data_IF_824801900340
#
_entry.id   IF_824801900340
#
_cell.length_a   1.000
_cell.length_b   1.000
_cell.length_c   1.000
_cell.angle_alpha   90.00
_cell.angle_beta   90.00
_cell.angle_gamma   90.00
#
_symmetry.space_group_name_H-M   'P 1'
#
loop_
_entity.id
_entity.type
_entity.pdbx_description
1 polymer ?
#
# COMPACT_ATOMS: atom_id res chain seq x y z
N UNK A 1 -8.84 -32.54 -3.65
CA UNK A 1 -9.71 -33.09 -5.02
C UNK A 1 -9.27 -31.50 -5.46
N UNK A 2 -8.72 -31.75 -7.41
CA UNK A 2 -8.99 -30.99 -7.58
C UNK A 2 -9.51 -29.31 -7.83
N UNK A 3 -10.84 -29.29 -7.46
CA UNK A 3 -12.20 -28.47 -6.96
C UNK A 3 -11.12 -27.80 -5.85
N UNK A 4 -11.03 -28.36 -4.46
CA UNK A 4 -10.59 -27.82 -3.46
C UNK A 4 -9.06 -26.65 -4.10
N UNK A 5 -8.14 -27.61 -4.57
CA UNK A 5 -7.19 -27.31 -5.15
C UNK A 5 -7.85 -25.56 -5.93
N UNK A 6 -8.58 -25.40 -6.69
CA UNK A 6 -8.80 -24.16 -7.10
C UNK A 6 -9.34 -22.86 -6.12
N UNK A 7 -10.36 -23.60 -5.26
CA UNK A 7 -10.76 -22.91 -4.27
C UNK A 7 -9.95 -22.36 -3.45
N UNK A 8 -8.94 -22.77 -3.39
CA UNK A 8 -8.08 -22.91 -2.15
C UNK A 8 -7.25 -20.95 -3.06
N UNK A 9 -6.34 -21.66 -4.20
CA UNK A 9 -5.96 -20.57 -5.50
C UNK A 9 -6.58 -19.11 -5.00
N UNK A 10 -8.49 -19.99 -5.62
CA UNK A 10 -9.06 -18.32 -5.88
C UNK A 10 -9.50 -17.36 -4.96
N UNK A 11 -9.48 -17.97 -3.26
CA UNK A 11 -10.06 -17.50 -2.08
C UNK A 11 -8.78 -17.21 -1.13
N UNK A 12 -7.53 -18.18 -1.21
CA UNK A 12 -6.74 -18.18 0.13
C UNK A 12 -5.64 -17.34 -0.09
N UNK A 13 -5.24 -17.50 -2.00
CA UNK A 13 -3.78 -17.21 -2.14
C UNK A 13 -3.63 -15.83 -2.79
N UNK A 14 -2.71 -14.84 -1.81
CA UNK A 14 -2.44 -13.63 -2.37
C UNK A 14 -0.66 -13.56 -2.26
N UNK A 15 -0.30 -12.63 -3.13
CA UNK A 15 0.85 -12.32 -3.97
C UNK A 15 0.85 -10.99 -4.52
N UNK A 16 2.46 -10.48 -4.27
CA UNK A 16 3.18 -9.34 -4.83
C UNK A 16 4.44 -9.45 -4.75
N UNK A 17 4.51 -9.03 -5.91
CA UNK A 17 6.24 -8.93 -6.56
C UNK A 17 5.92 -7.75 -7.37
N UNK A 18 7.84 -7.16 -7.43
CA UNK A 18 7.88 -5.89 -7.75
C UNK A 18 8.26 -6.51 -9.36
N UNK A 19 8.51 -7.19 -10.04
CA UNK A 19 8.92 -7.53 -11.28
C UNK A 19 7.37 -8.18 -12.13
N UNK A 20 6.72 -7.34 -12.69
CA UNK A 20 6.07 -7.37 -13.40
C UNK A 20 5.99 -9.00 -13.85
N UNK A 21 7.08 -9.14 -14.70
CA UNK A 21 7.27 -10.98 -15.06
C UNK A 21 6.83 -11.96 -14.11
N UNK A 22 7.46 -11.56 -13.44
CA UNK A 22 7.17 -12.75 -11.96
C UNK A 22 5.55 -12.66 -11.91
N UNK A 23 4.87 -11.61 -11.69
CA UNK A 23 3.55 -11.54 -11.48
C UNK A 23 2.59 -12.23 -12.92
N UNK A 24 2.92 -11.81 -13.75
CA UNK A 24 2.24 -12.52 -14.69
C UNK A 24 2.91 -14.11 -14.81
N UNK A 25 3.71 -14.52 -14.79
CA UNK A 25 4.22 -15.70 -14.50
C UNK A 25 3.47 -16.72 -13.09
N UNK A 26 3.47 -16.32 -12.12
CA UNK A 26 2.43 -16.82 -10.87
C UNK A 26 1.14 -16.75 -11.41
N UNK A 27 0.71 -16.05 -11.83
CA UNK A 27 -1.24 -16.05 -12.17
C UNK A 27 -0.58 -17.11 -13.56
N UNK A 28 -0.18 -17.11 -14.25
CA UNK A 28 -0.14 -18.33 -15.38
C UNK A 28 0.26 -19.71 -14.62
N UNK A 29 1.23 -19.89 -13.86
CA UNK A 29 1.86 -21.26 -13.28
C UNK A 29 0.11 -21.44 -12.38
N UNK A 30 -0.35 -20.72 -11.45
CA UNK A 30 -1.93 -20.63 -10.69
C UNK A 30 -2.61 -21.04 -11.40
N UNK A 31 -3.31 -20.98 -12.86
CA UNK A 31 -3.58 -20.93 -13.39
C UNK A 31 -3.87 -22.71 -14.12
N UNK A 32 -2.73 -22.71 -14.07
CA UNK A 32 -2.10 -24.68 -14.90
C UNK A 32 -2.54 -25.73 -13.90
N UNK A 33 -2.02 -24.89 -12.27
CA UNK A 33 -2.45 -26.03 -11.52
C UNK A 33 -3.53 -25.98 -11.04
N UNK A 34 -4.33 -25.30 -11.29
CA UNK A 34 -5.84 -25.15 -10.86
C UNK A 34 -7.10 -25.15 -11.80
N UNK A 35 -6.49 -25.64 -13.30
CA UNK A 35 -7.44 -26.10 -14.61
C UNK A 35 -8.47 -27.57 -14.35
N UNK A 36 -9.31 -26.89 -14.14
CA UNK A 36 -10.73 -28.17 -14.12
C UNK A 36 -11.09 -28.09 -15.35
N UNK A 37 -11.66 -29.59 -15.94
CA UNK A 37 -12.39 -29.26 -17.38
C UNK A 37 -13.65 -28.93 -16.75
N UNK A 38 -13.86 -27.84 -18.16
CA UNK A 38 -15.37 -27.02 -17.73
C UNK A 38 -15.63 -25.93 -17.31
N UNK A 39 -14.33 -25.41 -16.47
CA UNK A 39 -14.49 -24.53 -15.56
C UNK A 39 -13.38 -23.65 -15.81
N UNK A 40 -13.61 -22.41 -16.31
CA UNK A 40 -11.97 -21.43 -16.89
C UNK A 40 -11.90 -21.25 -15.44
N UNK A 41 -10.54 -20.47 -15.04
CA UNK A 41 -10.05 -20.29 -14.07
C UNK A 41 -11.11 -18.52 -13.56
N UNK A 42 -11.09 -18.61 -11.93
CA UNK A 42 -11.63 -17.20 -11.10
C UNK A 42 -10.29 -15.49 -11.90
N UNK A 43 -11.00 -15.16 -11.55
CA UNK A 43 -10.27 -13.63 -11.71
C UNK A 43 -9.10 -13.67 -10.90
N UNK A 44 -7.93 -13.66 -11.35
CA UNK A 44 -6.01 -13.92 -10.48
C UNK A 44 -6.05 -12.44 -9.83
N UNK A 45 -7.01 -11.24 -10.90
CA UNK A 45 -5.92 -10.25 -11.13
C UNK A 45 -6.30 -9.23 -9.87
N UNK A 46 -7.22 -9.47 -8.80
CA UNK A 46 -7.17 -9.08 -7.41
C UNK A 46 -6.02 -9.71 -6.55
N UNK A 47 -6.03 -10.92 -6.83
CA UNK A 47 -5.19 -11.26 -5.60
C UNK A 47 -3.33 -11.53 -5.74
N UNK A 48 -3.25 -11.44 -6.96
CA UNK A 48 -1.81 -11.06 -7.60
C UNK A 48 -1.63 -9.72 -8.18
N UNK A 49 -0.37 -8.68 -7.33
CA UNK A 49 -0.77 -7.51 -7.77
C UNK A 49 1.18 -7.88 -8.06
N UNK A 50 1.22 -6.36 -8.93
CA UNK A 50 2.39 -5.57 -8.88
C UNK A 50 2.68 -4.39 -7.61
N UNK A 51 4.07 -4.50 -6.87
CA UNK A 51 4.62 -3.41 -6.39
C UNK A 51 5.60 -3.69 -5.47
N UNK A 52 6.36 -2.70 -4.80
CA UNK A 52 6.95 -3.23 -4.04
C UNK A 52 6.39 -3.40 -2.69
N UNK A 53 6.45 -4.63 -1.98
CA UNK A 53 5.95 -4.73 -0.88
C UNK A 53 6.31 -4.25 0.67
N UNK A 54 7.82 -3.52 0.69
CA UNK A 54 8.16 -3.14 1.64
C UNK A 54 7.88 -1.32 1.56
N UNK A 55 7.51 -1.19 0.53
CA UNK A 55 7.44 0.81 0.49
C UNK A 55 5.77 1.05 0.37
N UNK A 56 5.49 1.55 1.36
CA UNK A 56 3.99 1.60 1.26
C UNK A 56 3.40 2.51 2.51
N UNK A 57 2.30 2.86 2.96
CA UNK A 57 1.61 3.12 4.20
C UNK A 57 0.16 2.56 4.72
N UNK A 58 0.65 3.25 5.70
CA UNK A 58 -1.15 2.52 6.67
C UNK A 58 -1.79 3.54 7.30
N UNK A 59 -2.80 3.49 7.65
CA UNK A 59 -3.72 4.07 8.12
C UNK A 59 -2.95 4.87 9.49
N UNK A 60 -2.73 4.07 10.09
CA UNK A 60 -2.19 4.78 11.44
C UNK A 60 -0.99 6.32 10.58
N UNK A 61 -0.24 5.61 9.89
CA UNK A 61 1.02 6.82 9.54
C UNK A 61 0.48 7.51 8.71
N UNK A 62 -1.00 7.58 8.02
CA UNK A 62 -1.27 8.74 7.44
C UNK A 62 -1.83 9.70 8.39
N UNK A 63 -2.76 8.59 9.52
CA UNK A 63 -3.52 9.70 10.60
C UNK A 63 -2.93 10.26 11.16
N UNK A 64 -1.45 10.20 11.54
CA UNK A 64 -0.14 10.96 12.03
C UNK A 64 0.42 12.50 11.01
N UNK A 65 -0.12 12.10 9.44
CA UNK A 65 0.34 12.99 8.43
C UNK A 65 1.90 12.83 8.58
N UNK A 66 2.19 13.85 7.36
CA UNK A 66 3.73 14.12 7.41
C UNK A 66 4.63 14.20 8.33
N UNK A 67 5.63 12.92 8.66
CA UNK A 67 6.77 12.83 9.73
C UNK A 67 7.60 13.94 9.32
N UNK A 68 8.92 14.40 10.26
CA UNK A 68 9.69 15.03 9.92
C UNK A 68 10.85 14.53 9.11
N UNK A 69 11.08 12.60 9.52
CA UNK A 69 11.77 11.87 8.86
C UNK A 69 11.78 12.41 7.21
N UNK A 70 10.74 12.32 6.49
CA UNK A 70 10.56 12.31 4.81
C UNK A 70 10.92 13.91 4.40
N UNK A 71 11.69 14.56 5.32
CA UNK A 71 13.00 15.77 5.05
C UNK A 71 14.61 15.41 5.43
N UNK A 72 14.34 14.45 6.10
CA UNK A 72 16.21 13.98 6.05
C UNK A 72 16.48 13.69 4.71
N UNK A 73 17.84 14.63 4.46
CA UNK A 73 18.53 14.36 2.68
C UNK A 73 18.62 13.29 2.69
N UNK A 74 18.29 12.76 1.10
CA UNK A 74 18.42 11.59 0.74
C UNK A 74 19.92 11.78 -0.68
N UNK A 75 20.15 11.07 -1.26
CA UNK A 75 21.13 11.05 -2.31
C UNK A 75 20.15 12.17 -3.92
N UNK A 76 20.71 13.47 -4.10
CA UNK A 76 20.57 14.86 -4.87
C UNK A 76 19.88 15.29 -4.50
N UNK A 77 19.86 15.58 -2.97
CA UNK A 77 19.03 16.61 -2.45
C UNK A 77 19.85 17.85 -1.74
N UNK A 78 19.27 18.93 -2.01
CA UNK A 78 20.15 20.21 -1.06
C UNK A 78 19.60 19.84 0.28
N UNK A 79 21.02 20.32 1.31
CA UNK A 79 20.66 19.97 2.76
C UNK A 79 20.04 21.53 3.17
N UNK A 80 20.02 22.42 2.80
CA UNK A 80 19.77 23.72 3.45
C UNK A 80 17.99 23.35 2.65
N UNK A 81 17.38 23.21 1.53
CA UNK A 81 16.13 22.87 1.23
C UNK A 81 15.41 22.22 2.08
N UNK A 82 16.26 20.71 2.54
CA UNK A 82 15.45 19.82 3.40
C UNK A 82 15.49 20.55 4.58
N UNK A 83 16.73 21.07 5.25
CA UNK A 83 16.31 22.08 6.22
C UNK A 83 15.24 22.73 6.57
N UNK A 84 15.29 23.47 5.47
CA UNK A 84 14.42 25.02 5.54
C UNK A 84 12.71 24.07 5.54
N UNK A 85 12.46 23.15 4.79
CA UNK A 85 10.93 22.17 4.74
C UNK A 85 11.44 21.39 5.78
N UNK A 86 12.46 21.24 6.64
CA UNK A 86 11.52 20.36 7.74
C UNK A 86 11.66 21.26 8.73
N UNK A 87 11.88 22.53 9.07
CA UNK A 87 11.44 23.49 10.04
C UNK A 87 10.33 23.80 9.80
N UNK A 88 9.74 23.79 8.43
CA UNK A 88 8.44 24.37 7.75
C UNK A 88 7.52 23.41 8.40
N UNK A 89 7.86 22.08 8.03
CA UNK A 89 7.45 20.94 8.57
C UNK A 89 6.48 20.28 10.05
N UNK A 90 7.60 20.85 10.99
CA UNK A 90 7.59 20.73 12.76
C UNK A 90 6.69 22.13 13.03
N UNK A 91 6.99 23.21 12.53
CA UNK A 91 6.13 24.11 12.62
C UNK A 91 4.18 24.10 12.18
N UNK A 92 4.52 23.98 10.99
CA UNK A 92 3.00 23.29 10.82
C UNK A 92 2.59 22.17 11.65
N UNK A 93 3.18 20.95 11.89
CA UNK A 93 2.68 20.01 12.70
C UNK A 93 2.22 20.24 14.57
N UNK A 94 3.22 21.34 15.06
CA UNK A 94 2.90 22.16 15.97
C UNK A 94 1.45 23.19 16.33
N UNK A 95 1.92 23.96 15.14
CA UNK A 95 0.51 24.82 14.72
C UNK A 95 -0.64 24.27 14.52
N UNK A 96 -1.15 23.14 14.34
CA UNK A 96 -2.52 22.40 13.88
C UNK A 96 -3.29 21.89 15.20
N UNK A 97 -2.15 21.01 16.20
CA UNK A 97 -2.09 20.53 17.45
C UNK A 97 -2.91 21.49 18.08
N UNK A 98 -2.98 22.93 18.10
CA UNK A 98 -3.56 23.97 18.91
C UNK A 98 -4.85 24.37 18.42
N UNK A 99 -4.80 23.96 17.31
CA UNK A 99 -6.30 24.03 16.62
C UNK A 99 -7.54 22.83 16.33
N UNK A 100 -6.54 21.69 16.60
CA UNK A 100 -7.10 20.11 15.84
C UNK A 100 -8.35 19.58 16.41
N UNK A 101 -8.98 20.76 17.39
CA UNK A 101 -10.00 19.30 18.43
C UNK A 101 -11.23 19.59 17.47
N UNK A 102 -11.36 19.90 16.34
CA UNK A 102 -12.73 19.79 14.90
C UNK A 102 -12.85 18.94 14.21
N UNK A 103 -11.71 18.49 13.03
CA UNK A 103 -11.60 17.81 12.28
C UNK A 103 -11.86 16.36 12.48
N UNK A 104 -13.41 15.55 12.43
CA UNK A 104 -13.95 14.44 12.57
C UNK A 104 -13.23 14.33 11.09
N UNK A 105 -12.41 12.56 11.73
CA UNK A 105 -11.54 12.07 10.44
C UNK A 105 -12.66 11.43 9.66
N UNK A 106 -12.97 11.25 8.88
CA UNK A 106 -13.72 10.87 7.39
C UNK A 106 -12.63 9.59 7.20
N UNK A 107 -12.78 8.49 8.07
CA UNK A 107 -12.77 7.37 6.95
C UNK A 107 -12.99 7.16 5.67
N UNK A 108 -12.89 6.15 5.16
CA UNK A 108 -13.43 6.11 3.72
C UNK A 108 -14.23 4.86 4.19
N UNK A 109 -14.98 4.54 4.75
CA UNK A 109 -15.70 3.55 5.75
C UNK A 109 -16.41 2.79 4.82
N UNK A 110 -16.81 3.14 3.42
CA UNK A 110 -17.36 2.64 1.72
C UNK A 110 -16.59 1.70 1.16
N UNK A 111 -15.28 1.81 1.07
CA UNK A 111 -14.26 0.88 0.06
C UNK A 111 -14.93 -0.23 0.62
N UNK A 112 -13.94 -0.70 1.76
CA UNK A 112 -13.62 -1.81 2.34
C UNK A 112 -15.30 -3.00 2.32
N UNK A 113 -16.42 -2.31 2.61
CA UNK A 113 -17.29 -3.33 2.98
C UNK A 113 -18.17 -3.71 1.35
N UNK A 114 -17.48 -2.65 0.79
CA UNK A 114 -17.58 -3.11 -0.95
C UNK A 114 -16.53 -4.18 -1.47
N UNK A 115 -15.59 -3.98 -1.48
CA UNK A 115 -14.62 -4.82 -1.95
C UNK A 115 -15.05 -6.54 -1.18
N UNK A 116 -15.15 -6.19 0.04
CA UNK A 116 -15.40 -7.61 0.68
C UNK A 116 -17.17 -8.40 0.31
N UNK A 117 -17.65 -7.48 0.06
CA UNK A 117 -19.09 -8.37 -1.06
C UNK A 117 -18.91 -8.59 -1.89
N UNK A 118 -17.71 -7.54 -2.97
CA UNK A 118 -16.98 -8.60 -4.43
C UNK A 118 -16.18 -9.61 -4.25
N UNK A 119 -15.45 -9.94 -3.05
CA UNK A 119 -14.63 -11.07 -3.10
C UNK A 119 -15.71 -12.12 -2.69
N UNK A 120 -16.51 -12.47 -2.03
CA UNK A 120 -17.94 -12.93 -1.90
C UNK A 120 -18.51 -13.66 -3.08
N UNK A 121 -18.97 -12.87 -3.97
CA UNK A 121 -19.36 -13.05 -5.33
C UNK A 121 -19.06 -14.22 -6.19
N UNK A 122 -20.39 -15.09 -6.36
CA UNK A 122 -19.54 -16.35 -7.20
C UNK A 122 -19.34 -15.58 -8.48
N UNK A 123 -18.57 -16.66 -8.88
CA UNK A 123 -17.06 -16.49 -9.98
C UNK A 123 -17.05 -17.81 -10.95
N UNK A 124 -18.21 -18.71 -10.53
CA UNK A 124 -18.21 -20.43 -11.28
C UNK A 124 -18.65 -20.17 -12.63
N UNK A 125 -19.49 -19.26 -12.97
CA UNK A 125 -19.70 -18.62 -15.02
C UNK A 125 -18.70 -17.91 -15.29
N UNK A 126 -18.69 -18.00 -16.43
CA UNK A 126 -18.11 -17.09 -17.16
C UNK A 126 -18.87 -15.70 -17.12
N UNK A 127 -20.25 -15.48 -17.01
CA UNK A 127 -20.77 -14.17 -16.87
C UNK A 127 -20.71 -13.84 -15.58
N UNK A 128 -20.97 -14.75 -14.81
CA UNK A 128 -20.68 -13.76 -13.32
C UNK A 128 -19.31 -13.47 -12.76
N UNK A 129 -18.45 -14.19 -13.72
CA UNK A 129 -17.13 -13.27 -13.59
C UNK A 129 -16.80 -12.13 -14.34
N UNK A 130 -17.67 -12.11 -15.70
CA UNK A 130 -17.29 -10.71 -15.89
C UNK A 130 -17.94 -9.86 -15.87
N UNK A 131 -19.12 -10.30 -14.48
CA UNK A 131 -20.02 -8.89 -13.71
C UNK A 131 -19.05 -8.91 -12.51
N UNK A 132 -18.41 -9.63 -11.73
CA UNK A 132 -17.32 -9.42 -10.88
C UNK A 132 -16.04 -8.35 -11.08
N UNK A 133 -15.63 -8.81 -12.26
CA UNK A 133 -14.44 -8.01 -13.19
C UNK A 133 -14.92 -6.45 -13.53
N UNK A 134 -15.98 -6.27 -13.82
CA UNK A 134 -16.85 -4.84 -13.65
C UNK A 134 -17.08 -4.49 -13.06
N UNK A 135 -17.21 -4.69 -12.02
CA UNK A 135 -17.62 -4.67 -10.99
C UNK A 135 -16.46 -3.66 -10.05
N UNK A 136 -15.55 -4.89 -10.04
CA UNK A 136 -14.18 -4.57 -9.44
C UNK A 136 -13.33 -3.32 -10.22
N UNK A 137 -13.83 -3.31 -11.65
CA UNK A 137 -12.98 -2.18 -12.29
C UNK A 137 -13.77 -1.15 -12.46
N UNK A 138 -15.23 -0.61 -11.50
CA UNK A 138 -15.89 0.31 -11.18
C UNK A 138 -15.64 1.09 -9.68
N UNK A 139 -15.00 -0.24 -9.07
CA UNK A 139 -14.35 0.36 -7.84
C UNK A 139 -13.05 1.19 -7.88
N UNK A 140 -12.48 0.38 -8.40
CA UNK A 140 -10.96 0.92 -8.51
C UNK A 140 -10.66 2.11 -9.06
N UNK A 141 -11.88 2.37 -9.83
CA UNK A 141 -12.23 3.81 -11.24
C UNK A 141 -12.90 4.88 -10.05
N UNK A 142 -13.56 4.34 -9.57
CA UNK A 142 -14.18 5.26 -8.27
C UNK A 142 -13.30 6.40 -7.75
N UNK A 143 -14.19 7.77 -7.53
CA UNK A 143 -12.91 8.64 -6.96
C UNK A 143 -12.76 8.89 -5.42
N UNK A 144 -13.28 7.89 -4.99
CA UNK A 144 -13.12 7.56 -3.17
C UNK A 144 -11.57 6.48 -2.95
N UNK A 145 -11.67 5.39 -3.98
CA UNK A 145 -10.40 4.67 -4.33
C UNK A 145 -9.41 5.47 -4.52
N UNK A 146 -9.59 6.47 -5.91
CA UNK A 146 -8.62 7.37 -6.62
C UNK A 146 -7.55 7.98 -5.96
N UNK A 147 -8.44 8.77 -5.24
CA UNK A 147 -8.40 9.85 -3.99
C UNK A 147 -7.47 8.86 -2.85
N UNK A 148 -7.76 8.15 -2.50
CA UNK A 148 -7.60 7.49 -1.32
C UNK A 148 -5.62 6.80 -1.87
N UNK A 149 -5.72 6.16 -2.94
CA UNK A 149 -4.74 5.79 -3.59
C UNK A 149 -3.89 6.96 -3.82
N UNK A 150 -4.03 7.97 -4.65
CA UNK A 150 -3.00 9.52 -4.12
C UNK A 150 -2.80 10.31 -2.76
N UNK A 151 -3.62 10.10 -1.81
CA UNK A 151 -2.84 10.25 -0.67
C UNK A 151 -2.13 9.14 -0.15
N UNK A 152 -2.46 8.20 -0.02
CA UNK A 152 -1.06 7.21 0.57
C UNK A 152 0.10 7.16 -0.72
N UNK A 153 0.16 7.57 -1.96
CA UNK A 153 1.35 7.89 -2.88
C UNK A 153 1.67 8.91 -2.36
N UNK A 154 1.52 9.79 -2.08
CA UNK A 154 1.63 11.48 -1.74
C UNK A 154 2.35 11.30 -0.41
N UNK A 155 1.76 10.13 0.56
CA UNK A 155 2.84 10.58 2.38
C UNK A 155 3.89 9.68 1.52
N UNK A 156 3.97 8.61 0.88
CA UNK A 156 5.21 8.15 0.48
C UNK A 156 6.15 8.68 -0.27
N UNK A 157 5.59 9.37 -0.81
CA UNK A 157 6.59 10.47 -2.06
C UNK A 157 6.87 11.72 -1.18
N UNK A 158 6.78 11.75 -0.06
CA UNK A 158 7.36 12.91 0.72
C UNK A 158 8.69 12.66 0.78
N UNK A 159 8.96 10.80 1.42
CA UNK A 159 10.68 10.92 1.35
C UNK A 159 10.92 10.83 0.57
N UNK A 160 10.44 10.71 -1.00
CA UNK A 160 11.86 10.71 -2.06
C UNK A 160 11.21 11.45 -3.32
N UNK A 161 10.36 12.65 -2.81
CA UNK A 161 10.42 13.66 -3.87
C UNK A 161 11.69 14.40 -3.97
N UNK A 162 12.24 15.11 -4.81
CA UNK A 162 13.68 16.15 -5.02
C UNK A 162 13.16 16.87 -4.19
N UNK A 163 14.65 17.67 -3.01
CA UNK A 163 14.34 18.13 -2.39
C UNK A 163 15.66 19.33 -3.13
N UNK A 164 15.46 19.49 -4.13
CA UNK A 164 16.79 20.48 -4.63
C UNK A 164 16.54 21.75 -4.94
N UNK A 165 14.45 22.25 -4.89
CA UNK A 165 14.81 23.91 -5.12
C UNK A 165 13.33 24.00 -4.12
N UNK A 166 13.16 24.97 -3.48
CA UNK A 166 11.58 25.40 -2.25
C UNK A 166 10.44 25.64 -3.29
N UNK A 167 10.78 25.81 -4.78
CA UNK A 167 9.85 26.09 -5.57
C UNK A 167 8.98 24.68 -6.09
N UNK A 168 9.83 23.86 -5.81
CA UNK A 168 9.57 22.39 -6.17
C UNK A 168 8.39 21.72 -5.70
N UNK A 169 7.49 20.39 -6.11
CA UNK A 169 6.77 20.69 -4.89
C UNK A 169 7.27 19.62 -3.73
N UNK A 170 6.95 19.94 -2.32
CA UNK A 170 7.10 19.63 -0.96
C UNK A 170 5.88 19.30 -0.68
N UNK A 171 5.28 17.62 0.08
CA UNK A 171 4.71 17.49 0.21
C UNK A 171 4.71 17.39 2.10
N UNK A 172 4.37 18.77 2.73
CA UNK A 172 4.56 19.09 3.60
C UNK A 172 3.40 19.02 4.49
N UNK A 173 3.31 18.72 5.99
CA UNK A 173 2.02 18.34 6.90
C UNK A 173 0.95 18.99 6.10
N UNK A 174 0.99 20.49 6.40
CA UNK A 174 0.11 21.40 5.61
C UNK A 174 -0.55 20.49 4.84
N UNK A 175 0.30 20.41 3.98
CA UNK A 175 -0.03 20.26 2.12
C UNK A 175 -0.71 18.49 1.89
N UNK A 176 -0.30 17.59 2.67
CA UNK A 176 -1.01 16.58 2.78
C UNK A 176 -2.16 16.93 3.50
N UNK A 177 -2.48 17.03 4.90
CA UNK A 177 -3.80 17.94 5.81
C UNK A 177 -5.08 18.66 4.48
N UNK A 178 -4.31 19.03 4.04
CA UNK A 178 -5.29 20.11 2.43
C UNK A 178 -5.69 19.27 1.79
N UNK A 179 -4.74 17.92 1.27
CA UNK A 179 -5.33 17.32 0.20
C UNK A 179 -6.52 16.51 0.87
N UNK A 180 -5.88 16.07 2.23
CA UNK A 180 -6.94 15.02 2.84
C UNK A 180 -7.92 15.21 3.34
N UNK A 181 -8.46 16.55 3.56
CA UNK A 181 -10.02 17.19 3.97
C UNK A 181 -10.23 17.62 2.47
N UNK A 182 -9.63 17.70 0.87
CA UNK A 182 -10.62 18.21 -0.10
C UNK A 182 -9.78 18.00 -1.11
N UNK A 183 -9.75 16.88 -1.81
CA UNK A 183 -8.56 16.26 -2.34
C UNK A 183 -8.54 17.02 -3.99
N UNK A 184 -9.94 17.82 -4.48
CA UNK A 184 -9.62 19.19 -5.10
C UNK A 184 -8.40 20.19 -4.88
N UNK A 185 -7.95 20.41 -3.99
CA UNK A 185 -6.45 20.99 -3.71
C UNK A 185 -5.75 20.59 -4.08
N UNK A 186 -5.15 19.56 -4.71
CA UNK A 186 -3.98 18.85 -5.50
C UNK A 186 -3.85 19.28 -6.56
N UNK A 187 -3.05 19.67 -7.11
CA UNK A 187 -3.07 20.59 -8.36
C UNK A 187 -2.76 19.36 -9.72
N UNK A 188 -3.25 19.59 -10.58
CA UNK A 188 -3.29 18.20 -11.80
C UNK A 188 -1.82 18.04 -11.85
N UNK A 189 -0.19 19.15 -11.75
CA UNK A 189 1.02 18.62 -11.77
C UNK A 189 1.55 18.27 -10.69
N UNK A 190 0.76 18.46 -9.58
CA UNK A 190 1.09 17.67 -7.95
C UNK A 190 1.17 16.32 -8.42
N UNK A 191 -0.34 15.84 -8.43
CA UNK A 191 -1.09 14.83 -8.61
C UNK A 191 -0.14 14.01 -9.67
N UNK A 192 0.45 14.81 -10.98
CA UNK A 192 1.19 13.81 -11.70
C UNK A 192 2.62 13.61 -11.44
N UNK A 193 2.95 14.49 -10.85
CA UNK A 193 4.35 14.17 -9.85
C UNK A 193 4.15 13.10 -8.80
N UNK A 194 3.57 13.28 -8.11
CA UNK A 194 3.14 11.99 -7.15
C UNK A 194 3.20 10.87 -7.90
N UNK A 195 2.28 10.70 -8.66
CA UNK A 195 1.95 9.62 -10.04
C UNK A 195 3.35 9.28 -10.53
N UNK A 196 4.36 10.01 -11.26
CA UNK A 196 5.60 9.38 -11.53
C UNK A 196 6.18 9.02 -10.48
N UNK A 197 6.37 9.51 -9.46
CA UNK A 197 7.14 8.90 -8.25
C UNK A 197 6.77 7.54 -7.55
N UNK A 198 5.46 7.31 -7.25
CA UNK A 198 4.83 6.78 -7.39
C UNK A 198 5.04 5.13 -8.35
N UNK A 199 4.93 5.55 -9.47
CA UNK A 199 5.16 4.45 -10.80
C UNK A 199 7.37 3.96 -10.74
N UNK A 200 7.70 5.20 -10.16
CA UNK A 200 9.16 4.77 -10.00
C UNK A 200 9.55 3.86 -9.11
N UNK A 201 9.13 4.34 -7.85
CA UNK A 201 9.46 3.20 -6.81
C UNK A 201 8.73 2.15 -6.86
N UNK A 202 6.95 2.08 -7.67
CA UNK A 202 6.54 0.85 -7.29
C UNK A 202 5.41 0.81 -5.97
N UNK A 203 5.38 2.04 -5.32
CA UNK A 203 4.17 1.74 -4.20
C UNK A 203 3.23 1.19 -3.96
N UNK A 204 3.61 -0.04 -2.89
CA UNK A 204 2.06 -1.13 -2.83
C UNK A 204 1.83 -0.38 -1.16
N UNK A 205 0.03 -0.07 -0.81
CA UNK A 205 -0.72 0.21 0.01
C UNK A 205 -1.40 -1.01 -0.07
N UNK A 206 -0.94 -1.88 1.41
CA UNK A 206 -1.42 -3.65 1.23
C UNK A 206 -3.38 -3.18 1.62
N UNK A 207 -3.61 -2.26 2.66
CA UNK A 207 -4.86 -1.55 2.89
C UNK A 207 -5.75 -1.22 1.64
N UNK A 208 -5.39 -0.63 0.37
CA UNK A 208 -5.83 0.01 -0.54
C UNK A 208 -6.00 -1.54 -2.08
N UNK A 209 -4.82 -2.02 -1.52
CA UNK A 209 -4.91 -3.26 -2.67
C UNK A 209 -5.50 -4.29 -2.28
N UNK A 210 -5.16 -4.79 -1.45
CA UNK A 210 -6.29 -6.01 -0.73
C UNK A 210 -7.07 -5.54 0.77
N UNK A 211 -8.59 -4.66 0.01
CA UNK A 211 -9.35 -4.18 1.05
C UNK A 211 -10.19 -5.04 1.64
N UNK A 212 -10.08 -6.58 1.08
CA UNK A 212 -11.03 -7.87 1.80
C UNK A 212 -10.33 -8.39 2.59
N UNK A 213 -8.71 -8.41 2.67
CA UNK A 213 -7.94 -9.10 3.34
C UNK A 213 -7.98 -7.73 4.65
N UNK A 214 -7.18 -6.58 4.36
CA UNK A 214 -7.17 -5.40 5.35
C UNK A 214 -8.47 -4.53 5.48
N UNK A 215 -9.08 -4.08 6.49
CA UNK A 215 -9.93 -2.88 6.68
C UNK A 215 -9.70 -2.12 7.61
N UNK A 216 -10.40 -0.84 7.65
CA UNK A 216 -10.10 -0.05 8.41
C UNK A 216 -11.09 0.04 9.56
N UNK A 217 -11.21 -0.27 11.02
CA UNK A 217 -12.20 0.00 11.59
C UNK A 217 -13.25 1.05 11.96
N UNK A 218 -14.23 0.90 12.29
CA UNK A 218 -15.16 1.96 12.47
C UNK A 218 -14.51 3.36 13.56
N UNK A 219 -15.11 4.57 13.49
CA UNK A 219 -14.29 5.38 14.45
C UNK A 219 -14.63 5.11 15.79
N UNK A 220 -15.46 3.98 16.60
CA UNK A 220 -16.06 3.64 17.81
C UNK A 220 -15.02 2.11 18.01
N UNK A 221 -14.45 1.67 17.18
CA UNK A 221 -13.82 0.06 16.96
C UNK A 221 -11.99 0.11 17.01
N UNK A 222 -11.88 -0.18 17.98
CA UNK A 222 -9.95 -0.43 17.93
C UNK A 222 -9.60 -1.33 16.73
N UNK A 223 -8.37 -0.41 15.80
CA UNK A 223 -7.72 -2.17 14.90
C UNK A 223 -7.33 -2.80 15.88
N UNK A 224 -7.56 -3.95 15.18
CA UNK A 224 -6.65 -5.02 15.84
C UNK A 224 -4.97 -5.22 15.52
N UNK A 225 -4.35 -4.42 14.60
CA UNK A 225 -3.14 -3.92 14.38
C UNK A 225 -3.50 -2.24 14.70
N UNK A 226 -2.84 -1.66 16.07
CA UNK A 226 -2.82 -0.29 16.15
C UNK A 226 -1.89 0.45 15.59
N UNK A 227 -0.53 -0.66 15.42
CA UNK A 227 0.23 0.12 14.72
C UNK A 227 0.13 0.27 12.92
N UNK A 228 -0.57 -0.17 12.75
CA UNK A 228 -0.72 -0.12 11.26
C UNK A 228 -2.24 0.43 10.79
N UNK A 229 -3.23 0.52 11.60
CA UNK A 229 -4.55 1.28 11.89
C UNK A 229 -5.59 0.61 11.09
N UNK A 230 -5.20 -0.89 10.76
CA UNK A 230 -6.29 -1.79 10.14
C UNK A 230 -6.55 -3.17 10.95
N UNK A 231 -7.47 -3.78 10.76
CA UNK A 231 -8.03 -4.61 11.37
C UNK A 231 -7.92 -5.99 10.05
N UNK A 232 -7.55 -7.18 10.32
CA UNK A 232 -7.48 -8.44 9.40
C UNK A 232 -5.63 -8.38 8.96
N UNK A 233 -6.15 -9.28 8.21
CA UNK A 233 -4.58 -9.96 7.72
C UNK A 233 -4.34 -11.14 7.16
N UNK A 234 -3.32 -11.40 7.11
CA UNK A 234 -3.14 -13.08 6.42
C UNK A 234 -2.42 -14.10 7.73
N UNK A 235 -3.20 -15.38 7.43
CA UNK A 235 -3.02 -16.18 8.31
C UNK A 235 -1.08 -16.77 8.60
N UNK A 236 -0.57 -16.48 7.41
CA UNK A 236 0.77 -16.73 7.18
C UNK A 236 1.03 -15.82 5.84
N UNK A 237 2.30 -15.39 5.84
CA UNK A 237 2.75 -14.50 5.08
C UNK A 237 4.35 -15.12 4.53
N UNK A 238 4.48 -15.85 3.13
CA UNK A 238 5.65 -16.59 2.67
C UNK A 238 6.68 -14.83 1.86
N UNK A 239 7.81 -14.47 2.14
CA UNK A 239 8.74 -13.67 1.66
C UNK A 239 9.56 -14.28 0.88
N UNK A 240 9.99 -13.72 0.74
CA UNK A 240 11.38 -14.29 0.04
C UNK A 240 12.46 -13.47 0.79
N UNK A 241 13.36 -14.04 2.07
CA UNK A 241 13.92 -13.47 2.76
C UNK A 241 14.72 -12.95 2.54
N UNK A 242 15.78 -11.71 2.91
CA UNK A 242 16.59 -10.48 2.50
C UNK A 242 17.25 -11.50 2.97
N UNK A 243 18.04 -11.97 0.92
CA UNK A 243 19.44 -12.27 1.07
C UNK A 243 20.81 -11.76 1.27
N UNK A 244 20.27 -11.12 2.44
CA UNK A 244 21.47 -10.07 3.51
C UNK A 244 22.83 -11.83 3.56
N UNK A 245 23.62 -11.67 3.33
CA UNK A 245 24.93 -12.19 3.47
C UNK A 245 24.87 -12.14 4.70
N UNK A 246 24.44 -13.36 5.26
CA UNK A 246 24.60 -13.89 6.21
C UNK A 246 26.53 -14.11 6.50
N UNK A 247 26.46 -12.96 7.09
CA UNK A 247 27.70 -12.89 8.06
C UNK A 247 27.92 -14.13 8.97
N UNK A 248 28.70 -15.47 8.26
CA UNK A 248 29.03 -16.39 8.59
C UNK A 248 29.96 -15.45 9.72
N UNK A 249 29.67 -15.77 11.47
CA UNK A 249 30.61 -15.66 12.28
C UNK A 249 31.76 -16.99 11.81
N UNK A 250 32.76 -16.70 10.52
CA UNK A 250 33.82 -17.64 10.99
C UNK A 250 34.61 -17.40 11.83
N UNK A 251 34.59 -17.39 12.87
CA UNK A 251 35.35 -17.37 14.04
C UNK A 251 34.41 -17.44 15.28
N UNK A 252 33.69 -18.73 16.04
CA UNK A 252 34.82 -18.70 17.15
C UNK A 252 34.43 -19.82 17.85
N UNK A 253 33.87 -20.80 17.19
CA UNK A 253 33.55 -22.09 17.12
C UNK A 253 34.75 -23.47 17.10
N UNK A 254 36.14 -23.55 16.42
CA UNK A 254 36.83 -23.86 16.20
C UNK A 254 38.67 -23.59 17.23
N UNK A 255 38.24 -22.50 18.00
CA UNK A 255 39.49 -22.14 18.75
C UNK A 255 39.17 -23.35 20.53
N UNK A 256 40.12 -23.92 20.56
CA UNK A 256 40.11 -24.89 22.05
C UNK A 256 39.03 -25.68 22.09
N UNK A 257 39.27 -26.99 22.44
CA UNK A 257 40.63 -27.51 23.42
C UNK A 257 40.70 -29.16 23.08
N UNK A 258 42.27 -29.19 23.05
CA UNK A 258 42.89 -30.69 23.17
C UNK A 258 43.18 -30.98 24.44
N UNK A 259 42.96 -31.98 25.10
CA UNK A 259 43.98 -32.64 26.42
C UNK A 259 44.91 -33.62 24.91
#
# INVERSE_FOLDING_TARGET
TRSALRDVIGRCIYGVDINPMAVELCKISLWMEAMEPGKTLGFLDHHIKCGNSLLGTTPALMADGIPDNAFKPIEGDDKTVCKDLKEQNKGERAGLDMFSAVLERRTPANLTATFAQLSDEDDSSADARARKAERYRSLVQSAEYENSWFLADAWCASFVLPKTNLDELAVTYRCFRNWEADPGRASPGDRQKVHAIAGDYQFFHWHLTFPEVFWIPDADEDAENEQCGWSGGFDCVLGNPPWEKTKLHDAEWFATSRP
#
